data_IF_409077044229
#
_entry.id   IF_409077044229
#
_cell.length_a   1.000
_cell.length_b   1.000
_cell.length_c   1.000
_cell.angle_alpha   90.00
_cell.angle_beta   90.00
_cell.angle_gamma   90.00
#
_symmetry.space_group_name_H-M   'P 1'
#
loop_
_entity.id
_entity.type
_entity.pdbx_description
1 polymer ?
#
# COMPACT_ATOMS: atom_id res chain seq x y z
N UNK A 1 -20.15 -34.60 -3.74
CA UNK A 1 -20.12 -33.72 -5.07
C UNK A 1 -18.88 -33.52 -6.10
N UNK A 2 -19.32 -33.81 -6.58
CA UNK A 2 -18.80 -34.38 -8.00
C UNK A 2 -17.59 -33.57 -8.35
N UNK A 3 -16.23 -33.62 -8.95
CA UNK A 3 -15.64 -32.88 -8.83
C UNK A 3 -15.61 -31.30 -10.14
N UNK A 4 -16.46 -31.61 -11.07
CA UNK A 4 -17.27 -30.72 -11.59
C UNK A 4 -17.71 -29.12 -10.64
N UNK A 5 -18.47 -30.15 -10.22
CA UNK A 5 -19.27 -28.65 -9.16
C UNK A 5 -18.22 -28.17 -8.01
N UNK A 6 -16.87 -28.94 -7.75
CA UNK A 6 -16.27 -28.49 -6.78
C UNK A 6 -15.08 -27.63 -8.10
N UNK A 7 -15.29 -27.76 -8.87
CA UNK A 7 -13.89 -26.90 -9.79
C UNK A 7 -14.78 -25.91 -10.13
N UNK A 8 -16.07 -25.69 -10.41
CA UNK A 8 -17.09 -24.42 -10.35
C UNK A 8 -17.09 -23.21 -9.38
N UNK A 9 -17.67 -24.33 -8.31
CA UNK A 9 -17.39 -23.07 -6.71
C UNK A 9 -16.14 -22.80 -6.25
N UNK A 10 -14.83 -23.52 -6.73
CA UNK A 10 -13.59 -22.65 -6.69
C UNK A 10 -13.81 -21.63 -7.91
N UNK A 11 -13.65 -21.67 -8.86
CA UNK A 11 -13.43 -20.52 -10.08
C UNK A 11 -14.22 -19.32 -9.49
N UNK A 12 -15.43 -19.54 -9.33
CA UNK A 12 -16.93 -18.65 -8.72
C UNK A 12 -16.64 -18.20 -7.42
N UNK A 13 -15.83 -18.71 -6.30
CA UNK A 13 -15.10 -17.99 -5.49
C UNK A 13 -13.78 -17.40 -5.70
N UNK A 14 -13.00 -18.05 -6.39
CA UNK A 14 -11.69 -17.09 -6.89
C UNK A 14 -12.40 -16.10 -7.91
N UNK A 15 -13.40 -15.48 -8.66
CA UNK A 15 -14.03 -14.33 -9.02
C UNK A 15 -14.57 -13.54 -8.61
N UNK A 16 -14.86 -14.37 -7.21
CA UNK A 16 -16.00 -12.83 -6.29
C UNK A 16 -14.58 -12.39 -5.42
N UNK A 17 -13.59 -12.92 -5.03
CA UNK A 17 -12.35 -12.67 -4.05
C UNK A 17 -11.40 -11.45 -5.25
N UNK A 18 -11.26 -11.75 -6.79
CA UNK A 18 -11.17 -11.05 -7.44
C UNK A 18 -11.95 -10.04 -7.82
N UNK A 19 -13.35 -10.21 -8.20
CA UNK A 19 -14.16 -8.93 -7.97
C UNK A 19 -14.46 -8.00 -7.37
N UNK A 20 -14.12 -8.74 -5.54
CA UNK A 20 -14.26 -7.49 -5.11
C UNK A 20 -12.82 -6.75 -5.19
N UNK A 21 -11.72 -7.09 -5.30
CA UNK A 21 -10.64 -6.66 -5.10
C UNK A 21 -10.68 -5.39 -6.25
N UNK A 22 -11.02 -5.49 -7.51
CA UNK A 22 -11.04 -4.57 -8.21
C UNK A 22 -12.17 -3.71 -8.24
N UNK A 23 -13.19 -4.30 -7.41
CA UNK A 23 -14.23 -2.91 -6.57
C UNK A 23 -14.08 -2.12 -5.95
N UNK A 24 -13.38 -2.80 -5.32
CA UNK A 24 -12.81 -2.25 -3.95
C UNK A 24 -11.16 -1.01 -4.33
N UNK A 25 -10.54 -1.23 -5.38
CA UNK A 25 -9.82 -0.20 -6.14
C UNK A 25 -10.69 0.55 -6.21
N UNK A 26 -11.42 0.27 -7.36
CA UNK A 26 -12.45 1.64 -8.06
C UNK A 26 -13.05 2.00 -7.60
N UNK A 27 -13.28 2.22 -5.92
CA UNK A 27 -13.84 2.78 -5.51
C UNK A 27 -13.20 3.10 -4.44
N UNK A 28 -11.89 3.13 -4.05
CA UNK A 28 -10.94 3.50 -3.35
C UNK A 28 -11.00 5.13 -3.23
N UNK A 29 -11.01 6.20 -4.60
CA UNK A 29 -10.74 7.44 -4.25
C UNK A 29 -12.05 7.88 -4.26
N UNK A 30 -13.42 7.38 -4.50
CA UNK A 30 -14.67 8.09 -4.84
C UNK A 30 -15.04 8.08 -2.96
N UNK A 31 -14.58 6.89 -1.87
CA UNK A 31 -14.74 7.21 -0.78
C UNK A 31 -13.92 7.63 0.03
N UNK A 32 -12.63 8.07 -0.44
CA UNK A 32 -11.88 8.81 0.26
C UNK A 32 -12.49 9.57 0.92
N UNK A 33 -12.15 10.40 2.23
CA UNK A 33 -12.63 11.49 3.00
C UNK A 33 -11.52 12.49 2.78
N UNK A 34 -10.29 12.20 2.36
CA UNK A 34 -9.39 13.42 1.78
C UNK A 34 -9.19 14.05 0.62
N UNK A 35 -8.69 15.09 -0.17
CA UNK A 35 -8.13 14.98 -0.95
C UNK A 35 -6.55 13.85 -1.15
N UNK A 36 -7.13 14.07 -2.37
CA UNK A 36 -5.37 13.31 -2.98
C UNK A 36 -4.03 13.88 -3.52
N UNK A 37 -3.24 13.41 -3.49
CA UNK A 37 -1.90 14.24 -3.34
C UNK A 37 -1.79 15.11 -5.30
N UNK A 38 -2.56 14.19 -6.15
CA UNK A 38 -2.39 15.20 -7.40
C UNK A 38 -3.82 16.09 -7.50
N UNK A 39 -4.47 16.00 -6.64
CA UNK A 39 -5.18 17.06 -6.50
C UNK A 39 -4.58 17.96 -5.97
N UNK A 40 -4.07 18.07 -4.87
CA UNK A 40 -3.07 19.14 -3.35
C UNK A 40 -2.30 19.72 -4.76
N UNK A 41 -1.05 19.12 -5.58
CA UNK A 41 -0.25 19.09 -6.35
C UNK A 41 -0.52 20.26 -7.51
N UNK A 42 -2.18 20.05 -8.20
CA UNK A 42 -2.15 20.54 -8.93
C UNK A 42 -3.28 21.93 -8.61
N UNK A 43 -3.86 22.15 -7.65
CA UNK A 43 -4.44 22.85 -6.77
C UNK A 43 -4.81 23.48 -5.99
N UNK A 44 -3.77 23.44 -4.94
CA UNK A 44 -2.88 23.45 -3.83
C UNK A 44 -3.67 24.59 -2.84
N UNK A 45 -4.06 25.95 -3.31
CA UNK A 45 -5.09 26.83 -2.80
C UNK A 45 -6.18 26.27 -2.75
N UNK A 46 -6.63 25.94 -3.43
CA UNK A 46 -8.42 24.97 -3.49
C UNK A 46 -8.44 24.42 -1.73
N UNK A 47 -7.66 23.33 -1.69
CA UNK A 47 -7.37 22.67 -0.48
C UNK A 47 -6.99 23.48 0.93
N UNK A 48 -6.35 24.15 0.65
CA UNK A 48 -6.00 25.20 1.82
C UNK A 48 -7.08 25.01 3.19
N UNK A 49 -6.68 24.69 4.22
CA UNK A 49 -7.88 24.76 5.08
C UNK A 49 -8.68 23.36 5.48
N UNK A 50 -8.23 22.90 4.55
CA UNK A 50 -9.39 20.87 4.42
C UNK A 50 -8.07 20.17 5.35
N UNK A 51 -8.71 19.15 5.91
CA UNK A 51 -7.88 17.73 6.41
C UNK A 51 -7.36 16.99 5.61
N UNK A 52 -5.81 17.07 5.49
CA UNK A 52 -5.62 15.66 4.30
C UNK A 52 -4.67 14.95 5.14
N UNK A 53 -4.64 14.08 4.85
CA UNK A 53 -3.83 12.46 4.48
C UNK A 53 -3.10 12.09 3.85
N UNK A 54 -1.56 12.13 4.16
CA UNK A 54 -0.15 12.31 3.17
C UNK A 54 0.51 11.50 3.57
N UNK A 55 1.39 9.91 2.15
CA UNK A 55 2.21 9.72 2.97
C UNK A 55 3.64 10.41 2.51
N UNK A 56 4.50 10.56 2.99
CA UNK A 56 5.62 11.72 2.60
C UNK A 56 7.26 10.72 3.13
N UNK A 57 7.89 11.00 2.34
CA UNK A 57 9.11 11.08 2.37
C UNK A 57 10.16 11.79 3.73
N UNK A 58 10.31 11.59 3.99
CA UNK A 58 11.33 12.35 5.14
C UNK A 58 12.22 12.68 4.86
N UNK A 59 12.55 14.12 4.10
CA UNK A 59 14.06 14.70 3.47
C UNK A 59 14.75 14.99 4.83
N UNK A 60 14.34 15.83 5.68
CA UNK A 60 15.04 16.72 6.99
C UNK A 60 13.79 16.49 8.14
N UNK A 61 14.08 16.35 9.03
CA UNK A 61 13.69 16.82 10.69
C UNK A 61 14.42 17.78 11.34
N UNK A 62 13.48 19.06 11.99
CA UNK A 62 13.98 19.95 12.88
C UNK A 62 13.57 19.79 14.41
N UNK A 63 14.20 19.10 14.91
CA UNK A 63 13.55 18.74 16.59
C UNK A 63 13.56 19.79 17.44
N UNK A 64 14.34 21.26 17.13
CA UNK A 64 14.31 22.19 17.78
C UNK A 64 13.19 23.17 17.73
N UNK A 65 12.34 23.34 16.43
CA UNK A 65 11.30 23.62 15.95
C UNK A 65 10.17 22.46 15.38
N UNK A 66 10.18 21.69 15.78
CA UNK A 66 9.37 20.44 15.62
C UNK A 66 8.44 20.51 14.39
N UNK A 67 9.62 20.42 13.45
CA UNK A 67 9.79 20.38 12.04
C UNK A 67 9.90 19.40 11.20
N UNK A 68 9.30 18.93 10.19
CA UNK A 68 9.99 18.38 9.24
C UNK A 68 9.83 18.52 7.64
N UNK A 69 10.96 18.43 6.73
CA UNK A 69 10.44 18.63 5.13
C UNK A 69 10.39 17.11 4.57
N UNK A 70 9.12 17.00 3.90
CA UNK A 70 8.52 15.71 3.55
C UNK A 70 8.47 16.04 2.09
N UNK A 71 9.05 15.11 1.41
CA UNK A 71 8.81 14.80 -0.24
C UNK A 71 7.09 13.78 -0.72
N UNK A 72 6.56 14.84 -1.02
CA UNK A 72 5.39 13.61 -1.41
C UNK A 72 5.35 13.17 -2.80
N UNK A 73 5.00 12.03 -2.85
CA UNK A 73 4.86 11.73 -4.50
C UNK A 73 3.15 11.79 -4.55
N UNK A 74 3.21 12.32 -6.19
CA UNK A 74 1.70 12.08 -6.88
C UNK A 74 1.99 11.00 -8.10
N UNK A 75 1.20 10.81 -9.40
CA UNK A 75 1.43 10.55 -10.63
C UNK A 75 2.36 10.75 -11.32
N UNK A 76 2.74 12.75 -11.20
CA UNK A 76 3.68 13.43 -12.49
C UNK A 76 5.34 13.42 -12.09
N UNK A 77 5.16 13.29 -10.64
CA UNK A 77 6.21 13.59 -9.76
C UNK A 77 6.33 13.48 -8.33
N UNK A 78 6.87 14.45 -7.61
CA UNK A 78 7.14 14.73 -6.40
C UNK A 78 6.95 16.15 -5.60
N UNK A 79 6.67 16.64 -4.64
CA UNK A 79 6.90 17.96 -4.19
C UNK A 79 6.60 17.52 -2.84
N UNK A 80 7.25 19.05 -2.87
CA UNK A 80 8.04 19.71 -1.47
C UNK A 80 6.67 19.78 -0.09
N UNK A 81 6.68 19.10 1.12
CA UNK A 81 5.98 19.76 2.27
C UNK A 81 6.53 20.36 3.52
N UNK A 82 6.03 21.25 4.29
CA UNK A 82 6.69 21.43 5.81
C UNK A 82 5.34 21.18 6.64
N UNK A 83 6.24 20.00 7.46
CA UNK A 83 5.56 19.07 8.63
C UNK A 83 5.76 19.97 9.77
N UNK A 84 4.56 20.49 10.11
CA UNK A 84 4.43 21.48 11.47
C UNK A 84 4.08 20.55 12.51
N UNK A 85 4.58 21.03 13.60
CA UNK A 85 3.87 20.19 14.72
C UNK A 85 4.63 18.64 14.44
N UNK A 86 5.46 18.29 14.09
CA UNK A 86 6.01 17.27 13.80
C UNK A 86 6.70 16.24 15.04
N UNK A 87 6.14 15.02 15.54
CA UNK A 87 6.82 14.34 16.54
C UNK A 87 6.36 12.78 16.20
N UNK A 88 7.24 12.62 15.29
CA UNK A 88 7.80 11.13 15.38
C UNK A 88 9.29 10.59 14.93
N UNK A 89 9.44 9.90 15.42
CA UNK A 89 10.99 9.04 15.83
C UNK A 89 11.02 8.44 14.24
N UNK A 90 11.45 9.37 13.24
CA UNK A 90 12.06 8.55 12.01
C UNK A 90 13.44 9.68 11.28
N UNK A 91 13.69 8.50 10.96
CA UNK A 91 15.37 9.13 9.94
C UNK A 91 14.96 9.38 8.92
N UNK A 92 16.40 10.54 8.17
CA UNK A 92 15.84 10.72 7.08
C UNK A 92 15.75 9.51 5.85
N UNK A 93 14.91 9.73 4.79
CA UNK A 93 14.70 8.41 4.06
C UNK A 93 13.51 7.83 4.50
N UNK A 94 13.36 8.25 5.64
CA UNK A 94 11.89 7.09 6.30
C UNK A 94 10.90 7.76 5.48
N UNK A 95 9.84 6.82 5.78
CA UNK A 95 8.48 7.32 4.94
C UNK A 95 7.20 7.24 6.71
N UNK A 96 6.28 8.84 6.18
CA UNK A 96 5.37 8.72 7.30
C UNK A 96 4.22 8.87 6.79
N UNK A 97 3.09 8.30 7.44
CA UNK A 97 1.92 8.58 7.35
C UNK A 97 1.47 10.14 7.50
N UNK A 98 1.10 11.55 7.62
CA UNK A 98 0.77 12.53 8.49
C UNK A 98 -0.53 12.79 7.99
N UNK A 99 -1.81 12.78 9.24
CA UNK A 99 -2.91 13.55 9.28
C UNK A 99 -2.59 14.77 9.79
N UNK A 100 -3.37 15.41 9.11
CA UNK A 100 -3.34 17.37 9.10
C UNK A 100 -4.34 17.85 8.70
N UNK A 101 -4.14 19.07 8.88
CA UNK A 101 -4.67 20.52 8.13
C UNK A 101 -3.62 21.22 7.05
N UNK A 102 -4.00 21.52 5.95
CA UNK A 102 -3.17 22.05 4.89
C UNK A 102 -3.29 23.41 5.52
N UNK A 103 -2.05 24.00 5.04
CA UNK A 103 -2.00 25.58 5.18
C UNK A 103 -1.34 26.46 4.20
N UNK A 104 -1.17 27.50 3.94
CA UNK A 104 -0.79 28.68 2.37
C UNK A 104 0.88 27.98 2.86
N UNK A 105 1.60 27.94 1.45
CA UNK A 105 2.61 28.06 1.49
C UNK A 105 3.31 26.45 1.56
N UNK A 106 2.21 25.44 1.43
CA UNK A 106 2.51 23.87 1.39
C UNK A 106 3.53 23.43 2.98
N UNK A 107 2.52 23.69 4.02
CA UNK A 107 2.87 23.60 4.94
C UNK A 107 1.65 22.45 5.76
N UNK A 108 1.99 21.40 6.52
CA UNK A 108 0.97 20.97 6.66
C UNK A 108 0.73 20.33 8.34
N UNK A 109 0.04 21.38 9.20
CA UNK A 109 -0.10 21.51 10.69
C UNK A 109 -0.61 19.99 11.08
N UNK A 110 0.34 19.05 11.81
CA UNK A 110 0.42 17.56 11.52
C UNK A 110 -0.60 17.25 13.25
N UNK A 111 -1.87 16.67 13.09
CA UNK A 111 -2.44 16.34 14.02
C UNK A 111 -2.12 14.87 14.64
N UNK A 112 -1.77 14.00 13.77
CA UNK A 112 -1.27 12.69 13.58
C UNK A 112 0.02 12.58 13.02
N UNK A 113 0.79 11.30 13.45
CA UNK A 113 1.90 11.11 12.22
C UNK A 113 2.25 9.75 12.77
N UNK A 114 1.91 8.57 11.44
CA UNK A 114 2.61 7.21 11.79
C UNK A 114 3.56 6.89 11.24
N UNK A 115 4.87 6.43 11.34
CA UNK A 115 6.02 5.84 10.98
C UNK A 115 5.69 4.63 10.14
N UNK A 116 5.23 4.62 9.05
CA UNK A 116 5.28 3.65 7.88
C UNK A 116 6.54 2.74 7.56
N UNK A 117 7.69 3.58 7.63
CA UNK A 117 8.99 3.01 7.55
C UNK A 117 10.32 3.78 8.30
N UNK A 118 10.89 3.71 9.20
CA UNK A 118 11.71 3.84 10.22
C UNK A 118 13.35 4.68 9.08
N UNK A 119 13.76 3.59 8.45
CA UNK A 119 14.56 4.10 7.22
C UNK A 119 14.20 3.31 5.71
N UNK A 120 14.29 4.24 4.76
CA UNK A 120 13.51 4.13 3.26
C UNK A 120 13.54 2.03 2.74
N UNK A 121 13.01 1.97 2.37
CA UNK A 121 12.54 0.44 2.22
C UNK A 121 13.85 0.08 2.47
N UNK A 122 13.72 -1.30 2.89
CA UNK A 122 14.22 -2.83 2.77
C UNK A 122 13.27 -3.13 1.68
N UNK A 123 12.92 -2.78 0.65
CA UNK A 123 12.48 -3.24 -0.28
C UNK A 123 12.80 -5.05 -0.51
N UNK A 124 14.03 -5.21 -0.13
CA UNK A 124 13.60 -6.67 0.16
C UNK A 124 13.46 -7.77 0.79
N UNK A 125 12.90 -6.93 2.31
CA UNK A 125 11.94 -7.55 3.06
C UNK A 125 10.63 -8.03 2.25
N UNK A 126 9.88 -6.89 1.74
CA UNK A 126 8.90 -7.25 1.09
C UNK A 126 8.65 -8.42 -0.22
N UNK A 127 9.97 -8.07 -0.79
CA UNK A 127 10.17 -9.22 -1.92
C UNK A 127 10.56 -10.62 -1.45
N UNK A 128 11.34 -10.32 -0.71
CA UNK A 128 12.14 -11.73 -0.02
C UNK A 128 10.53 -13.16 0.61
N UNK A 129 9.74 -12.22 1.90
CA UNK A 129 8.62 -12.68 2.09
C UNK A 129 7.52 -13.41 1.00
N UNK A 130 7.61 -12.52 -0.18
CA UNK A 130 6.80 -13.04 -1.33
C UNK A 130 7.15 -13.99 -1.88
N UNK A 131 8.38 -13.73 -2.23
CA UNK A 131 9.08 -15.08 -2.78
C UNK A 131 9.17 -16.49 -2.09
N UNK A 132 9.41 -16.17 -0.89
CA UNK A 132 9.48 -17.42 -0.06
C UNK A 132 7.92 -18.09 -0.04
N UNK A 133 7.01 -17.02 -0.09
CA UNK A 133 5.64 -18.08 0.56
C UNK A 133 5.14 -17.88 -1.31
N UNK A 134 5.62 -17.44 -2.32
CA UNK A 134 5.26 -18.53 -3.44
C UNK A 134 6.16 -19.53 -3.95
N UNK A 135 7.56 -19.57 -3.67
CA UNK A 135 8.15 -20.59 -3.47
C UNK A 135 7.72 -21.89 -2.68
N UNK A 136 6.87 -21.73 -1.42
CA UNK A 136 6.31 -23.10 -0.60
C UNK A 136 5.59 -23.35 -0.93
N UNK A 137 4.48 -22.59 -1.62
CA UNK A 137 3.41 -22.86 -2.19
C UNK A 137 3.57 -23.95 -3.37
N UNK A 138 4.61 -23.69 -4.38
CA UNK A 138 5.47 -24.22 -5.44
C UNK A 138 5.65 -25.50 -5.12
N UNK A 139 6.69 -25.45 -3.96
CA UNK A 139 6.94 -26.64 -3.39
C UNK A 139 5.37 -27.93 -2.94
N UNK A 140 5.20 -27.31 -2.35
CA UNK A 140 3.51 -27.93 -1.65
C UNK A 140 2.79 -28.21 -2.33
N UNK A 141 2.71 -27.77 -3.80
CA UNK A 141 1.83 -28.21 -5.19
C UNK A 141 2.32 -29.40 -5.73
N UNK A 142 4.33 -28.88 -6.24
CA UNK A 142 4.88 -30.35 -6.63
C UNK A 142 4.92 -31.20 -6.00
N UNK A 143 4.84 -30.85 -4.85
CA UNK A 143 5.22 -32.05 -3.64
C UNK A 143 3.78 -33.02 -3.72
N UNK A 144 2.85 -32.59 -3.34
CA UNK A 144 1.55 -33.35 -2.72
C UNK A 144 0.49 -33.29 -4.35
N UNK A 145 0.45 -32.87 -5.30
CA UNK A 145 -0.37 -32.80 -6.44
C UNK A 145 0.73 -33.29 -7.54
N UNK A 146 0.27 -34.50 -8.44
CA UNK A 146 0.88 -34.57 -9.93
C UNK A 146 0.01 -33.99 -11.02
N UNK A 147 0.60 -33.08 -11.40
CA UNK A 147 0.04 -32.86 -12.47
C UNK A 147 -0.53 -33.98 -13.86
N UNK A 148 -1.10 -34.19 -13.75
CA UNK A 148 -1.48 -35.19 -15.36
C UNK A 148 -1.53 -34.58 -16.57
N UNK A 149 -0.73 -34.56 -17.32
CA UNK A 149 -0.81 -34.12 -18.72
C UNK A 149 -2.00 -34.64 -19.70
N UNK A 150 -1.63 -36.18 -19.23
CA UNK A 150 -2.72 -36.59 -20.08
C UNK A 150 -4.18 -36.54 -20.39
N UNK A 151 -4.97 -35.96 -18.53
CA UNK A 151 -5.95 -35.39 -18.73
C UNK A 151 -6.04 -34.52 -18.23
N UNK A 152 -4.98 -33.30 -18.34
CA UNK A 152 -5.33 -31.85 -17.34
C UNK A 152 -5.98 -31.75 -16.04
N UNK A 153 -5.76 -32.84 -15.53
CA UNK A 153 -6.40 -32.92 -13.79
C UNK A 153 -4.74 -33.10 -12.62
N UNK A 154 -4.89 -32.13 -12.06
CA UNK A 154 -4.68 -31.91 -10.46
C UNK A 154 -5.02 -33.39 -9.82
N UNK A 155 -4.02 -34.57 -9.28
CA UNK A 155 -4.43 -35.03 -8.60
C UNK A 155 -3.66 -34.97 -7.44
N UNK A 156 -4.01 -34.91 -6.08
CA UNK A 156 -3.45 -35.49 -4.93
C UNK A 156 -2.49 -36.55 -4.98
N UNK A 157 -1.25 -36.99 -4.97
CA UNK A 157 -0.47 -37.63 -4.61
C UNK A 157 -0.45 -38.27 -3.25
N UNK A 158 -1.07 -39.74 -3.36
CA UNK A 158 -1.18 -40.63 -2.49
C UNK A 158 0.05 -40.99 -1.66
N UNK A 159 0.40 -40.66 -0.88
CA UNK A 159 1.69 -41.10 -0.23
C UNK A 159 1.20 -41.39 1.33
N UNK A 160 0.41 -42.83 1.47
CA UNK A 160 -0.21 -43.06 2.38
C UNK A 160 -1.89 -43.32 3.00
#
# INVERSE_FOLDING_TARGET
MNALTRALLIVLAVGLVFGMGVHYESQYDDRWPYPDSDSIATEYESHVGEQVFLFGTVQSVDRDSATAQLEIAHTTGTFEMTAQRFDADVREGGVVQVLGTLEPNHVVVTQAVAVVNPAGSSKLYKHGVSLVGALLVTVLVFKHWRIDRETLAFEARYDG
#
